data_IF_001401718641
#
_entry.id   IF_001401718641
#
_cell.length_a   1.000
_cell.length_b   1.000
_cell.length_c   1.000
_cell.angle_alpha   90.00
_cell.angle_beta   90.00
_cell.angle_gamma   90.00
#
_symmetry.space_group_name_H-M   'P 1'
#
loop_
_entity.id
_entity.type
_entity.pdbx_description
1 polymer ?
#
# COMPACT_ATOMS: atom_id res chain seq x y z
N UNK A 1 3.73 -8.98 -4.11
CA UNK A 1 5.51 -9.70 -4.60
C UNK A 1 5.22 -9.81 -6.08
N UNK A 2 5.99 -10.05 -7.15
CA UNK A 2 6.15 -10.46 -8.29
C UNK A 2 6.16 -11.71 -8.67
N UNK A 3 4.64 -12.38 -9.49
CA UNK A 3 4.43 -13.82 -9.91
C UNK A 3 5.92 -14.07 -10.46
N UNK A 4 6.32 -15.82 -9.86
CA UNK A 4 7.39 -16.20 -10.31
C UNK A 4 7.42 -16.34 -11.95
N UNK A 5 6.40 -16.82 -12.51
CA UNK A 5 5.83 -16.91 -13.76
C UNK A 5 6.45 -15.90 -14.78
N UNK A 6 6.36 -14.59 -14.35
CA UNK A 6 6.46 -13.41 -14.84
C UNK A 6 7.88 -12.91 -14.89
N UNK A 7 8.72 -13.96 -13.80
CA UNK A 7 10.06 -13.59 -13.97
C UNK A 7 10.87 -14.50 -14.88
N UNK A 8 10.14 -15.61 -14.74
CA UNK A 8 10.37 -16.79 -15.70
C UNK A 8 10.33 -17.09 -17.34
N UNK A 9 9.26 -15.60 -17.58
CA UNK A 9 8.57 -15.91 -18.61
C UNK A 9 9.49 -15.16 -19.70
N UNK A 10 10.10 -13.59 -18.98
CA UNK A 10 11.30 -12.74 -19.60
C UNK A 10 11.82 -12.20 -18.29
N UNK A 11 13.25 -12.77 -18.14
CA UNK A 11 13.98 -12.33 -17.29
C UNK A 11 14.19 -10.92 -17.67
N UNK A 12 15.25 -10.90 -18.35
CA UNK A 12 15.87 -9.41 -19.29
C UNK A 12 14.73 -8.04 -19.04
N UNK A 13 13.65 -8.45 -19.31
CA UNK A 13 12.42 -7.50 -19.56
C UNK A 13 12.17 -7.17 -17.95
N UNK A 14 12.16 -8.34 -17.15
CA UNK A 14 11.89 -7.75 -15.58
C UNK A 14 13.23 -6.97 -14.97
N UNK A 15 14.70 -7.02 -15.33
CA UNK A 15 15.59 -6.72 -14.81
C UNK A 15 15.57 -4.97 -15.37
N UNK A 16 15.36 -5.06 -16.47
CA UNK A 16 15.26 -3.54 -16.96
C UNK A 16 13.94 -2.67 -16.92
N UNK A 17 12.92 -2.95 -16.75
CA UNK A 17 12.01 -2.69 -15.48
C UNK A 17 12.70 -2.46 -13.78
N UNK A 18 12.47 -3.15 -13.67
CA UNK A 18 13.39 -2.77 -12.03
C UNK A 18 14.37 -2.11 -12.09
N UNK A 19 15.53 -1.54 -13.08
CA UNK A 19 16.27 -0.30 -13.28
C UNK A 19 15.72 0.97 -13.77
N UNK A 20 14.50 0.72 -14.21
CA UNK A 20 13.65 2.46 -13.82
C UNK A 20 13.44 2.73 -12.88
N UNK A 21 13.10 1.62 -12.03
CA UNK A 21 12.96 2.42 -10.28
C UNK A 21 14.56 1.94 -9.43
N UNK A 22 15.42 2.04 -10.42
CA UNK A 22 16.61 2.41 -9.62
C UNK A 22 17.22 1.20 -9.00
N UNK A 23 16.38 -0.03 -9.28
CA UNK A 23 16.88 -1.03 -8.69
C UNK A 23 17.59 -2.21 -9.38
N UNK A 24 19.10 -2.36 -9.08
CA UNK A 24 19.72 -3.48 -10.30
C UNK A 24 18.83 -4.83 -9.66
N UNK A 25 18.69 -5.42 -10.22
CA UNK A 25 17.70 -6.65 -10.05
C UNK A 25 18.50 -7.77 -10.91
N UNK A 26 19.36 -7.86 -11.28
CA UNK A 26 20.56 -8.85 -12.30
C UNK A 26 20.90 -10.06 -10.98
N UNK A 27 21.51 -9.92 -10.07
CA UNK A 27 21.81 -10.73 -9.12
C UNK A 27 20.41 -11.71 -8.72
N UNK A 28 19.79 -11.03 -8.34
CA UNK A 28 18.30 -11.32 -7.34
C UNK A 28 17.85 -12.26 -8.24
N UNK A 29 17.13 -11.65 -9.29
CA UNK A 29 16.17 -12.41 -10.46
C UNK A 29 17.11 -13.69 -11.15
N UNK A 30 18.68 -13.87 -11.24
CA UNK A 30 19.10 -15.08 -11.20
C UNK A 30 19.19 -15.87 -10.42
N UNK A 31 19.77 -15.08 -9.18
CA UNK A 31 19.61 -16.46 -7.66
C UNK A 31 17.73 -17.09 -7.83
N UNK A 32 16.48 -16.09 -8.06
CA UNK A 32 15.24 -16.32 -8.15
C UNK A 32 15.35 -17.90 -9.23
N UNK A 33 16.09 -17.73 -10.20
CA UNK A 33 15.62 -18.61 -11.32
C UNK A 33 16.63 -19.97 -10.60
N UNK A 34 17.96 -20.11 -9.96
CA UNK A 34 18.68 -20.54 -9.76
C UNK A 34 17.91 -21.76 -8.83
N UNK A 35 17.26 -21.28 -7.58
CA UNK A 35 16.45 -21.81 -6.85
C UNK A 35 15.41 -22.86 -7.64
N UNK A 36 14.33 -21.82 -8.13
CA UNK A 36 13.38 -22.53 -8.67
C UNK A 36 13.79 -23.84 -9.72
N UNK A 37 14.62 -23.56 -10.51
CA UNK A 37 15.18 -24.65 -10.99
C UNK A 37 15.30 -26.05 -10.16
N UNK A 38 16.27 -25.85 -8.58
CA UNK A 38 16.32 -26.27 -7.96
C UNK A 38 15.03 -27.08 -6.95
N UNK A 39 14.24 -26.43 -6.24
CA UNK A 39 12.75 -26.62 -6.15
C UNK A 39 12.11 -27.56 -7.10
N UNK A 40 12.21 -27.22 -8.58
CA UNK A 40 11.42 -28.00 -9.37
C UNK A 40 11.89 -29.54 -9.45
N UNK A 41 13.57 -29.60 -9.51
CA UNK A 41 13.85 -30.80 -9.62
C UNK A 41 13.94 -31.07 -7.88
N UNK A 42 13.86 -31.16 -6.86
CA UNK A 42 13.73 -31.94 -5.76
C UNK A 42 11.83 -32.07 -5.62
N UNK A 43 11.15 -31.32 -6.09
CA UNK A 43 9.62 -32.05 -6.31
C UNK A 43 9.62 -32.79 -6.83
N UNK A 44 10.22 -33.06 -8.09
CA UNK A 44 10.15 -34.21 -9.42
C UNK A 44 10.42 -35.29 -8.56
N UNK A 45 11.70 -35.30 -7.91
CA UNK A 45 12.24 -36.39 -7.52
C UNK A 45 11.21 -36.56 -5.82
N UNK A 46 11.14 -36.14 -5.21
CA UNK A 46 10.15 -36.58 -3.90
C UNK A 46 8.56 -37.02 -4.87
N UNK A 47 7.88 -36.29 -5.34
CA UNK A 47 6.94 -36.84 -6.75
C UNK A 47 7.26 -38.44 -7.17
N UNK A 48 8.45 -38.38 -7.47
CA UNK A 48 8.87 -40.03 -7.94
C UNK A 48 9.03 -40.81 -7.25
N UNK A 49 9.60 -40.91 -5.91
CA UNK A 49 9.99 -41.82 -4.40
C UNK A 49 8.16 -41.98 -3.68
N UNK A 50 7.65 -40.59 -3.80
CA UNK A 50 6.39 -41.31 -3.49
C UNK A 50 5.76 -41.79 -4.09
N UNK A 51 5.43 -41.95 -5.24
CA UNK A 51 4.92 -43.01 -6.54
C UNK A 51 5.27 -44.20 -6.51
N UNK A 52 6.79 -44.36 -6.25
CA UNK A 52 7.60 -45.61 -5.83
C UNK A 52 7.14 -46.14 -4.76
N UNK A 53 7.41 -45.38 -3.72
CA UNK A 53 6.39 -45.95 -1.79
C UNK A 53 5.51 -46.67 -2.19
N UNK A 54 4.67 -45.65 -2.65
CA UNK A 54 2.89 -46.13 -2.62
C UNK A 54 2.78 -47.74 -3.45
N UNK A 55 3.77 -47.69 -4.47
CA UNK A 55 3.69 -49.43 -5.47
C UNK A 55 4.57 -50.23 -4.74
N UNK A 56 5.82 -49.68 -4.11
CA UNK A 56 5.90 -51.15 -2.93
C UNK A 56 5.06 -51.28 -1.99
N UNK A 57 5.13 -50.67 -1.27
CA UNK A 57 3.83 -50.84 -0.31
C UNK A 57 2.58 -51.76 -0.53
N UNK A 58 1.84 -51.63 -1.80
CA UNK A 58 1.50 -52.41 -2.59
C UNK A 58 1.82 -54.03 -3.00
N UNK A 59 3.08 -53.87 -2.94
CA UNK A 59 3.64 -54.95 -3.78
C UNK A 59 3.65 -56.41 -2.44
N UNK A 60 4.40 -55.63 -1.34
CA UNK A 60 4.62 -56.28 0.29
C UNK A 60 3.35 -56.98 0.60
N UNK A 61 2.47 -56.27 0.23
CA UNK A 61 1.10 -56.95 0.85
C UNK A 61 0.54 -58.16 -0.21
N UNK A 62 0.95 -57.96 -1.27
CA UNK A 62 0.63 -59.15 -2.26
C UNK A 62 1.63 -60.33 -2.26
N UNK A 63 2.96 -59.64 -2.05
CA UNK A 63 3.95 -60.50 -1.61
C UNK A 63 3.87 -61.56 0.08
N UNK A 64 3.93 -60.91 0.91
CA UNK A 64 3.21 -61.56 2.20
C UNK A 64 1.71 -62.98 1.96
N UNK A 65 1.12 -62.37 1.25
CA UNK A 65 0.00 -63.45 0.77
C UNK A 65 -0.17 -64.73 -0.20
N UNK A 66 1.21 -64.33 -0.71
CA UNK A 66 1.88 -65.74 -2.05
C UNK A 66 3.09 -66.31 -1.16
N UNK A 67 3.79 -65.95 -0.14
CA UNK A 67 4.18 -66.75 0.83
C UNK A 67 6.02 -66.20 0.56
N UNK A 68 5.87 -65.07 -0.23
CA UNK A 68 7.56 -64.89 -0.73
C UNK A 68 8.26 -63.89 0.52
N UNK A 69 8.52 -64.26 1.46
CA UNK A 69 8.96 -63.74 2.52
C UNK A 69 10.69 -62.81 2.25
N UNK A 70 11.01 -63.65 1.85
CA UNK A 70 12.22 -63.40 1.61
C UNK A 70 12.22 -61.65 0.46
N UNK A 71 11.73 -61.59 -0.76
CA UNK A 71 11.06 -60.85 -1.34
C UNK A 71 10.27 -59.65 -0.55
N UNK A 72 9.26 -59.94 0.16
CA UNK A 72 8.61 -59.08 1.18
C UNK A 72 9.77 -58.09 1.99
N UNK A 73 10.81 -58.73 2.37
CA UNK A 73 11.57 -57.89 3.08
C UNK A 73 12.16 -57.19 2.56
N UNK A 74 13.01 -57.98 1.06
CA UNK A 74 13.53 -56.61 0.49
C UNK A 74 13.01 -55.26 0.19
N UNK A 75 11.84 -55.52 -0.01
CA UNK A 75 10.97 -55.18 -0.81
C UNK A 75 10.35 -53.58 0.68
N UNK A 76 10.32 -54.31 1.57
CA UNK A 76 10.82 -53.24 3.39
C UNK A 76 11.36 -52.72 3.07
N UNK A 77 13.03 -53.46 2.91
CA UNK A 77 13.91 -52.41 3.52
C UNK A 77 14.30 -51.37 2.24
N UNK A 78 13.84 -51.47 1.03
CA UNK A 78 13.84 -50.66 0.00
C UNK A 78 12.74 -49.44 0.36
N UNK A 79 11.93 -49.56 0.49
CA UNK A 79 10.63 -48.53 1.47
C UNK A 79 11.27 -47.81 2.55
N UNK A 80 12.02 -48.56 3.34
CA UNK A 80 13.07 -47.66 4.78
C UNK A 80 13.79 -46.89 3.90
N UNK A 81 14.50 -47.20 2.91
CA UNK A 81 15.94 -46.44 2.37
C UNK A 81 15.16 -45.25 1.69
N UNK A 82 14.26 -45.46 1.18
CA UNK A 82 13.65 -44.18 0.12
C UNK A 82 13.19 -43.61 0.76
N UNK A 83 12.33 -43.62 1.93
CA UNK A 83 11.48 -43.28 2.81
C UNK A 83 12.71 -42.31 4.00
N UNK A 84 13.94 -42.37 4.08
CA UNK A 84 15.03 -41.56 4.43
C UNK A 84 15.47 -40.71 3.79
N UNK A 85 15.43 -40.93 2.43
CA UNK A 85 15.74 -40.34 1.74
C UNK A 85 15.10 -38.79 1.00
N UNK A 86 13.08 -39.69 0.82
CA UNK A 86 12.18 -38.93 0.74
C UNK A 86 12.36 -37.40 1.67
N UNK A 87 12.38 -37.99 2.87
CA UNK A 87 12.78 -36.72 4.27
C UNK A 87 13.66 -35.89 4.20
N UNK A 88 15.02 -36.21 3.93
CA UNK A 88 15.75 -35.46 3.57
C UNK A 88 15.31 -34.25 2.13
N UNK A 89 14.85 -35.02 1.83
CA UNK A 89 14.72 -33.92 0.04
C UNK A 89 13.33 -33.20 0.27
N UNK A 90 12.59 -33.33 1.12
CA UNK A 90 11.32 -32.27 1.56
C UNK A 90 11.61 -31.46 2.40
N UNK A 91 12.85 -31.61 3.41
CA UNK A 91 13.43 -30.58 4.17
C UNK A 91 14.02 -29.39 3.25
N UNK A 92 14.87 -29.87 2.14
CA UNK A 92 15.68 -29.27 1.44
C UNK A 92 14.56 -28.22 0.56
N UNK A 93 13.11 -28.80 0.24
CA UNK A 93 12.59 -28.28 -0.68
C UNK A 93 11.70 -27.26 -0.09
N UNK A 94 11.40 -27.48 1.42
CA UNK A 94 11.17 -26.67 2.42
C UNK A 94 12.32 -25.32 2.29
N UNK A 95 13.58 -25.38 2.66
CA UNK A 95 14.14 -24.23 2.52
C UNK A 95 14.45 -24.37 1.23
N UNK A 96 14.06 -24.08 0.32
CA UNK A 96 14.11 -23.76 -1.23
C UNK A 96 13.23 -23.07 -1.24
N UNK A 97 12.23 -23.11 -0.72
CA UNK A 97 10.88 -22.47 -1.06
C UNK A 97 11.04 -21.52 -0.02
N UNK A 98 11.00 -21.31 1.43
CA UNK A 98 11.15 -20.28 1.85
C UNK A 98 12.70 -19.33 1.69
N UNK A 99 13.78 -19.90 1.20
CA UNK A 99 14.21 -18.98 0.08
C UNK A 99 13.88 -18.40 -0.96
N UNK A 100 13.53 -18.63 -1.62
CA UNK A 100 12.37 -18.14 -2.85
C UNK A 100 11.76 -16.96 -2.24
N UNK A 101 10.83 -17.40 -1.41
CA UNK A 101 10.05 -16.26 -0.50
C UNK A 101 10.78 -15.47 -0.21
N UNK A 102 11.68 -15.34 0.82
CA UNK A 102 12.55 -14.10 1.24
C UNK A 102 13.03 -13.36 0.05
N UNK A 103 13.84 -13.94 -1.12
CA UNK A 103 14.08 -13.25 -2.36
C UNK A 103 13.33 -12.36 -2.86
N UNK A 104 12.24 -12.93 -2.99
CA UNK A 104 10.96 -11.95 -3.93
C UNK A 104 10.32 -10.62 -3.22
N UNK A 105 10.38 -10.92 -1.68
CA UNK A 105 10.18 -9.81 -0.71
C UNK A 105 10.95 -9.04 -1.12
N UNK A 106 12.93 -8.82 -1.45
CA UNK A 106 13.65 -7.95 -1.71
C UNK A 106 13.30 -7.43 -3.31
N UNK A 107 12.68 -7.65 -4.30
CA UNK A 107 12.38 -7.19 -5.36
C UNK A 107 10.97 -6.78 -5.30
N UNK A 108 11.06 -5.42 -5.95
CA UNK A 108 9.69 -4.05 -6.20
C UNK A 108 8.89 -4.42 -7.05
N UNK A 109 7.82 -4.09 -6.95
CA UNK A 109 6.85 -3.98 -7.77
C UNK A 109 7.40 -3.91 -9.37
N UNK A 110 6.99 -3.87 -10.67
CA UNK A 110 7.55 -3.84 -11.80
C UNK A 110 6.68 -2.35 -12.44
N UNK A 111 7.02 -1.64 -12.89
CA UNK A 111 6.96 -0.01 -12.94
C UNK A 111 5.90 -0.61 -14.51
N UNK A 112 4.93 0.31 -14.48
CA UNK A 112 4.23 0.29 -15.59
C UNK A 112 4.83 1.22 -16.93
N UNK A 113 4.65 0.95 -17.91
CA UNK A 113 5.59 1.39 -19.08
C UNK A 113 5.83 3.07 -19.53
N UNK A 114 4.28 3.49 -18.87
CA UNK A 114 4.14 4.93 -18.99
C UNK A 114 5.27 5.68 -17.72
N UNK A 115 5.88 4.88 -17.18
CA UNK A 115 6.31 5.37 -15.78
C UNK A 115 7.48 6.35 -16.42
N UNK A 116 7.95 6.87 -16.31
CA UNK A 116 9.22 7.94 -16.45
C UNK A 116 10.14 7.42 -16.10
N UNK A 117 11.30 7.72 -16.51
CA UNK A 117 12.70 7.81 -15.95
C UNK A 117 13.07 8.71 -14.74
N UNK A 118 13.71 8.37 -13.71
CA UNK A 118 14.21 9.26 -12.94
C UNK A 118 14.50 8.93 -11.90
N UNK A 119 15.33 9.26 -10.93
CA UNK A 119 15.72 9.15 -9.35
C UNK A 119 15.49 10.32 -8.68
N UNK A 120 14.47 10.84 -8.62
CA UNK A 120 14.24 11.69 -6.81
C UNK A 120 12.64 12.89 -7.59
N UNK A 121 12.11 12.96 -6.38
CA UNK A 121 10.64 13.73 -6.75
C UNK A 121 11.05 15.34 -7.95
N UNK A 122 12.48 15.13 -8.35
CA UNK A 122 12.60 16.62 -9.14
C UNK A 122 12.23 16.21 -10.70
N UNK A 123 12.35 14.72 -10.78
CA UNK A 123 12.27 14.48 -11.88
C UNK A 123 10.71 14.00 -12.58
N UNK A 124 9.75 13.83 -11.01
CA UNK A 124 8.31 13.62 -11.72
C UNK A 124 7.63 14.63 -12.79
N UNK A 125 6.72 14.23 -13.26
CA UNK A 125 6.30 15.20 -14.29
C UNK A 125 4.80 15.60 -13.81
N UNK A 126 4.82 16.73 -14.31
CA UNK A 126 3.17 17.65 -13.74
C UNK A 126 2.48 17.13 -14.95
N UNK A 127 1.60 16.63 -14.78
CA UNK A 127 0.38 16.36 -15.93
C UNK A 127 -0.40 17.00 -15.82
N UNK A 128 -1.32 18.22 -15.39
CA UNK A 128 -2.25 18.58 -15.14
C UNK A 128 -2.28 19.44 -13.69
N UNK A 129 -2.68 20.82 -13.97
CA UNK A 129 -2.54 22.13 -12.90
C UNK A 129 -3.89 22.54 -12.93
N UNK A 130 -4.47 23.17 -11.79
CA UNK A 130 -5.85 23.84 -11.58
C UNK A 130 -5.99 24.72 -10.09
N UNK A 131 -6.77 25.47 -9.98
CA UNK A 131 -7.33 26.20 -9.33
C UNK A 131 -6.34 27.70 -9.55
N UNK A 132 -6.26 28.30 -8.78
CA UNK A 132 -6.30 29.72 -8.66
C UNK A 132 -5.39 30.05 -7.13
N UNK A 133 -4.03 30.42 -7.37
CA UNK A 133 -3.12 30.58 -6.44
C UNK A 133 -3.20 32.10 -5.98
N UNK A 134 -3.80 32.33 -4.74
CA UNK A 134 -3.62 33.80 -4.16
C UNK A 134 -2.72 34.72 -3.84
N UNK A 135 -3.49 35.78 -4.48
CA UNK A 135 -2.31 36.56 -3.98
C UNK A 135 -2.75 37.37 -2.96
N UNK A 136 -1.75 36.87 -1.86
CA UNK A 136 -1.76 37.05 -0.31
C UNK A 136 -0.60 38.21 0.01
N UNK A 137 -0.52 39.14 0.83
CA UNK A 137 -0.18 40.18 1.27
C UNK A 137 0.96 39.41 1.90
N UNK A 138 1.96 40.45 1.64
CA UNK A 138 3.80 40.24 2.57
C UNK A 138 3.87 39.80 3.78
N UNK A 139 2.84 39.98 4.46
CA UNK A 139 2.98 39.91 6.10
C UNK A 139 2.01 38.40 6.43
N UNK A 140 1.15 37.84 5.14
CA UNK A 140 0.64 36.53 5.51
C UNK A 140 1.19 35.60 6.04
N UNK A 141 0.78 35.05 6.82
CA UNK A 141 0.83 33.97 8.48
C UNK A 141 0.94 32.89 7.65
N UNK A 142 2.04 31.59 7.83
CA UNK A 142 2.39 30.63 7.68
C UNK A 142 1.04 29.57 8.86
N UNK A 143 0.44 28.57 8.59
CA UNK A 143 -0.38 28.06 9.22
C UNK A 143 0.04 27.73 10.27
N UNK A 144 1.00 27.33 11.24
CA UNK A 144 1.56 27.45 12.71
C UNK A 144 1.19 28.70 13.75
N UNK A 145 1.21 29.53 12.66
CA UNK A 145 1.19 31.03 13.25
C UNK A 145 -0.06 31.39 13.18
N UNK A 146 -0.71 31.22 12.01
CA UNK A 146 -2.36 30.62 12.02
C UNK A 146 -3.39 30.17 12.81
N UNK A 147 -2.64 29.43 13.22
CA UNK A 147 -3.33 28.11 14.50
C UNK A 147 -3.11 28.58 15.68
N UNK A 148 -1.82 29.56 16.11
CA UNK A 148 -1.74 29.88 17.63
C UNK A 148 -2.60 31.29 17.35
N UNK A 149 -2.45 32.35 16.18
CA UNK A 149 -3.42 33.69 16.51
C UNK A 149 -4.62 32.59 17.03
N UNK A 150 -5.23 31.97 16.46
CA UNK A 150 -6.61 31.94 16.62
C UNK A 150 -7.11 30.52 17.34
N UNK A 151 -5.71 29.85 18.07
CA UNK A 151 -6.06 29.22 19.54
C UNK A 151 -6.42 27.99 18.72
N UNK A 152 -6.56 27.19 17.57
CA UNK A 152 -6.87 26.37 16.60
C UNK A 152 -6.20 25.09 16.56
N UNK A 153 -5.23 24.79 17.00
CA UNK A 153 -4.24 24.09 16.81
C UNK A 153 -2.56 24.32 17.77
N UNK A 154 -2.82 23.33 18.90
CA UNK A 154 -1.71 23.31 19.91
C UNK A 154 -0.76 22.43 19.68
N UNK A 155 0.16 22.96 19.65
CA UNK A 155 1.59 22.01 19.04
C UNK A 155 2.38 21.50 19.97
N UNK A 156 2.82 22.94 21.36
CA UNK A 156 3.33 22.93 21.92
C UNK A 156 2.44 21.19 23.31
N UNK A 157 1.63 21.25 23.74
CA UNK A 157 0.54 20.84 24.10
C UNK A 157 1.12 19.32 23.78
N UNK A 158 0.82 18.76 22.93
CA UNK A 158 1.28 17.87 21.42
C UNK A 158 2.79 17.17 22.02
N UNK A 159 3.38 17.89 22.16
CA UNK A 159 4.88 17.89 22.96
C UNK A 159 4.62 16.90 24.53
N UNK A 160 4.03 18.44 25.34
CA UNK A 160 3.58 17.72 26.27
C UNK A 160 3.44 16.61 26.45
N UNK A 161 2.55 16.26 25.86
CA UNK A 161 1.38 15.18 25.91
C UNK A 161 2.23 13.39 25.57
N UNK A 162 2.97 13.74 24.22
CA UNK A 162 3.10 12.93 23.54
C UNK A 162 4.35 12.90 23.45
N UNK A 163 4.71 14.11 22.47
CA UNK A 163 6.32 14.01 21.86
C UNK A 163 6.15 15.28 20.53
N UNK A 164 7.17 15.51 19.82
CA UNK A 164 6.47 16.37 18.81
C UNK A 164 6.18 15.50 17.44
N UNK A 165 5.54 16.31 16.37
CA UNK A 165 4.43 15.41 15.60
C UNK A 165 3.30 14.81 16.44
N UNK A 166 2.69 15.04 17.04
CA UNK A 166 1.29 14.80 17.87
C UNK A 166 0.86 16.32 18.24
N UNK A 167 0.21 16.82 17.13
CA UNK A 167 -0.79 18.08 17.27
C UNK A 167 -1.91 17.72 17.77
N UNK A 168 -2.62 18.86 18.88
CA UNK A 168 -3.85 18.78 19.39
C UNK A 168 -4.47 19.94 18.66
N UNK A 169 -5.80 19.67 17.40
CA UNK A 169 -6.88 20.40 17.69
C UNK A 169 -7.95 20.89 18.15
N UNK A 170 -7.82 22.38 18.53
CA UNK A 170 -8.88 22.73 19.71
C UNK A 170 -10.11 23.89 19.21
N UNK A 171 -11.43 23.79 19.55
CA UNK A 171 -12.60 24.26 19.31
C UNK A 171 -12.58 24.30 17.52
N UNK A 172 -12.87 25.58 17.10
CA UNK A 172 -12.93 25.88 15.57
C UNK A 172 -12.07 24.77 14.67
N UNK A 173 -10.60 24.32 15.02
CA UNK A 173 -9.73 23.80 14.77
C UNK A 173 -10.12 21.92 14.84
N UNK A 174 -10.50 21.78 15.89
CA UNK A 174 -10.98 20.37 16.10
C UNK A 174 -12.34 20.59 15.18
N UNK A 175 -13.27 20.88 14.95
CA UNK A 175 -14.54 21.09 14.39
C UNK A 175 -14.30 21.03 12.53
N UNK A 176 -13.00 22.16 12.14
CA UNK A 176 -12.32 22.05 10.80
C UNK A 176 -12.04 20.96 10.15
N UNK A 177 -11.44 20.06 11.45
CA UNK A 177 -10.58 18.70 11.01
C UNK A 177 -11.93 17.51 11.29
N UNK A 178 -12.82 17.63 12.07
CA UNK A 178 -14.05 16.73 11.61
C UNK A 178 -14.64 16.63 10.26
N UNK A 179 -15.05 18.56 10.03
CA UNK A 179 -15.25 18.50 9.16
C UNK A 179 -15.03 18.04 7.45
N UNK A 180 -13.99 18.18 7.82
CA UNK A 180 -13.20 17.48 6.41
C UNK A 180 -13.03 15.96 6.23
N UNK A 181 -12.94 15.42 7.05
CA UNK A 181 -13.34 13.90 7.73
C UNK A 181 -14.71 13.84 6.54
N UNK A 182 -15.90 14.09 7.75
CA UNK A 182 -16.74 14.43 7.52
C UNK A 182 -17.44 14.37 5.47
N UNK A 183 -16.71 15.54 5.24
CA UNK A 183 -16.97 15.63 3.74
C UNK A 183 -16.65 14.65 2.84
N UNK A 184 -15.32 14.40 3.23
CA UNK A 184 -14.46 13.43 2.41
C UNK A 184 -15.05 12.37 2.23
N UNK A 185 -15.80 11.38 3.31
CA UNK A 185 -16.97 10.14 3.22
C UNK A 185 -17.65 10.52 2.66
N UNK A 186 -18.18 11.57 2.70
CA UNK A 186 -19.54 12.00 2.00
C UNK A 186 -19.40 11.80 0.33
N UNK A 187 -18.35 12.65 0.10
CA UNK A 187 -18.23 12.34 -1.30
C UNK A 187 -17.75 11.45 -2.22
N UNK A 188 -16.95 10.26 -0.98
CA UNK A 188 -16.92 9.26 -1.47
C UNK A 188 -17.81 8.32 -1.43
N UNK A 189 -18.74 8.01 -0.96
CA UNK A 189 -20.11 7.71 -0.91
C UNK A 189 -20.50 7.83 -1.87
N UNK A 190 -20.80 9.13 -2.65
CA UNK A 190 -21.46 9.53 -3.78
C UNK A 190 -20.47 8.85 -4.72
N UNK A 191 -19.53 8.69 -4.84
CA UNK A 191 -18.56 8.11 -6.17
C UNK A 191 -18.97 6.59 -6.09
N UNK A 192 -19.64 6.03 -4.90
CA UNK A 192 -19.93 4.63 -5.51
C UNK A 192 -19.28 4.01 -4.16
N UNK A 193 -18.21 4.27 -3.08
CA UNK A 193 -17.35 3.66 -1.92
C UNK A 193 -18.25 3.40 -1.23
N UNK A 194 -17.91 1.92 -0.68
CA UNK A 194 -18.89 1.29 0.43
C UNK A 194 -17.96 1.90 1.65
N UNK A 195 -18.37 2.92 2.67
CA UNK A 195 -17.05 3.25 3.42
C UNK A 195 -17.73 1.89 4.54
N UNK A 196 -16.42 2.42 5.40
CA UNK A 196 -15.82 0.78 6.41
C UNK A 196 -15.38 1.32 7.51
N UNK A 197 -15.64 1.14 8.91
CA UNK A 197 -14.55 1.67 10.02
C UNK A 197 -13.62 0.56 10.55
N UNK A 198 -12.72 0.59 9.96
CA UNK A 198 -11.51 -0.58 10.66
C UNK A 198 -11.02 -0.52 12.04
N UNK A 199 -10.18 -1.93 12.10
CA UNK A 199 -9.37 -1.36 13.17
C UNK A 199 -8.46 -0.49 13.20
N UNK A 200 -7.73 0.06 14.36
CA UNK A 200 -6.37 0.99 13.56
C UNK A 200 -5.26 0.25 14.11
N UNK A 201 -5.41 -1.36 14.52
CA UNK A 201 -3.99 -1.84 15.03
C UNK A 201 -4.01 -3.69 14.21
N UNK A 202 -3.40 -3.47 13.06
CA UNK A 202 -3.57 -4.90 12.52
C UNK A 202 -2.11 -5.83 13.03
N UNK A 203 -2.35 -7.08 12.54
CA UNK A 203 -1.52 -8.32 13.02
C UNK A 203 -0.23 -7.99 11.78
N UNK A 204 0.82 -8.72 11.69
CA UNK A 204 1.97 -8.73 10.98
C UNK A 204 1.23 -9.78 9.09
N UNK A 205 0.40 -10.40 9.18
CA UNK A 205 -0.18 -10.57 8.13
C UNK A 205 -1.02 -9.61 7.02
N UNK A 206 -0.84 -8.85 8.13
CA UNK A 206 -1.95 -7.52 7.00
C UNK A 206 -1.05 -6.62 6.52
N UNK A 207 -0.25 -6.44 7.57
CA UNK A 207 1.30 -5.23 7.23
C UNK A 207 1.75 -6.39 6.04
N UNK A 208 1.98 -7.67 6.31
CA UNK A 208 2.94 -8.48 4.57
C UNK A 208 2.43 -8.33 3.48
N UNK A 209 0.34 -8.53 3.68
CA UNK A 209 -0.33 -8.24 2.47
C UNK A 209 -0.08 -7.63 1.89
N UNK A 210 -0.37 -5.82 2.43
CA UNK A 210 -0.07 -4.98 1.29
C UNK A 210 1.84 -4.26 0.91
N UNK A 211 2.20 -5.18 1.95
CA UNK A 211 3.75 -4.62 1.49
C UNK A 211 4.45 -3.46 2.41
N UNK A 212 3.54 -3.37 3.54
CA UNK A 212 4.23 -2.72 4.77
C UNK A 212 5.43 -3.83 5.21
N UNK A 213 4.87 -4.73 6.07
CA UNK A 213 6.30 -5.87 6.38
C UNK A 213 6.64 -6.92 5.08
N UNK A 214 8.19 -6.61 5.16
CA UNK A 214 9.06 -6.59 6.29
C UNK A 214 9.32 -4.76 6.08
N UNK A 215 9.43 -4.18 7.43
CA UNK A 215 9.42 -2.98 7.58
C UNK A 215 11.16 -2.31 7.15
N UNK A 216 11.39 -1.91 5.91
CA UNK A 216 12.48 -1.68 5.87
C UNK A 216 13.26 -0.56 6.25
N UNK A 217 12.29 0.44 6.41
CA UNK A 217 12.52 1.65 6.94
C UNK A 217 12.46 1.81 7.94
N UNK A 218 11.51 1.03 9.15
CA UNK A 218 10.96 1.73 10.35
C UNK A 218 10.23 2.29 10.24
N UNK A 219 9.61 2.65 9.53
CA UNK A 219 8.47 3.49 9.70
C UNK A 219 6.84 2.86 10.26
N UNK A 220 6.58 1.69 11.11
CA UNK A 220 6.04 1.31 11.62
C UNK A 220 5.81 1.22 12.89
N UNK A 221 4.74 1.56 13.95
CA UNK A 221 4.73 1.92 14.93
C UNK A 221 4.57 0.05 15.75
N UNK A 222 5.03 -0.58 16.20
CA UNK A 222 4.94 -1.91 16.93
C UNK A 222 4.58 -2.21 18.36
N UNK A 223 3.93 -2.64 18.36
CA UNK A 223 3.12 -2.82 19.89
C UNK A 223 3.70 -4.20 19.99
N UNK A 224 5.28 -4.50 20.95
CA UNK A 224 5.78 -5.75 21.11
C UNK A 224 5.13 -6.98 21.91
N UNK A 225 4.01 -6.21 23.15
CA UNK A 225 3.66 -7.50 23.53
C UNK A 225 2.46 -7.98 22.78
N UNK A 226 1.74 -7.33 21.88
CA UNK A 226 0.72 -8.65 21.36
C UNK A 226 1.00 -8.44 20.32
N UNK A 227 2.06 -8.20 19.47
CA UNK A 227 2.73 -8.56 18.02
C UNK A 227 1.62 -8.15 17.37
N UNK A 228 1.52 -6.60 17.50
CA UNK A 228 0.40 -5.91 16.92
C UNK A 228 0.81 -4.76 16.13
N UNK A 229 0.68 -3.81 14.83
CA UNK A 229 1.55 -2.35 14.35
C UNK A 229 0.27 -1.65 14.16
N UNK A 230 0.21 0.07 14.60
CA UNK A 230 -0.49 0.83 14.38
C UNK A 230 -0.30 1.01 12.92
N UNK A 231 -1.41 1.49 12.31
CA UNK A 231 -1.80 1.52 11.02
C UNK A 231 -1.09 2.55 10.40
N UNK A 232 -0.26 2.74 9.49
CA UNK A 232 0.55 3.99 8.58
C UNK A 232 -0.59 4.65 7.49
N UNK A 233 -1.61 3.91 7.45
CA UNK A 233 -2.74 3.75 6.52
C UNK A 233 -4.13 2.88 6.41
N UNK A 234 -5.21 3.12 6.42
CA UNK A 234 -6.29 2.54 6.10
C UNK A 234 -5.97 1.68 4.85
N UNK A 235 -5.07 2.30 3.90
CA UNK A 235 -5.12 0.79 2.94
C UNK A 235 -4.83 -0.65 3.73
N UNK A 236 -4.07 -0.53 4.86
CA UNK A 236 -3.57 -1.76 5.67
C UNK A 236 -4.87 -2.35 5.66
N UNK A 237 -5.99 -2.37 6.41
CA UNK A 237 -6.60 -3.08 7.09
C UNK A 237 -7.99 -3.25 5.84
N UNK A 238 -7.87 -1.89 5.15
CA UNK A 238 -9.10 -2.20 3.70
C UNK A 238 -8.82 -2.96 3.20
N UNK A 239 -7.52 -3.35 2.59
CA UNK A 239 -7.22 -4.29 1.63
C UNK A 239 -7.06 -5.53 2.07
N UNK A 240 -6.76 -5.74 3.46
CA UNK A 240 -6.90 -7.02 4.18
C UNK A 240 -8.43 -7.75 3.89
N UNK A 241 -9.61 -7.02 3.92
CA UNK A 241 -10.83 -7.51 4.09
C UNK A 241 -11.01 -8.83 2.53
N UNK A 242 -10.21 -8.56 1.85
CA UNK A 242 -10.06 -9.29 0.41
C UNK A 242 -8.60 -10.65 0.88
N UNK A 243 -8.09 -10.27 1.56
CA UNK A 243 -6.74 -11.52 1.85
C UNK A 243 -7.85 -12.75 2.20
N UNK A 244 -7.46 -13.80 1.06
CA UNK A 244 -7.62 -15.20 1.22
C UNK A 244 -9.30 -15.28 0.56
N UNK A 245 -9.69 -14.50 -0.29
CA UNK A 245 -10.63 -14.55 -1.11
C UNK A 245 -10.47 -14.53 -1.78
N UNK A 246 -11.61 -15.62 -2.59
CA UNK A 246 -12.18 -16.10 -4.40
C UNK A 246 -13.26 -15.06 -4.41
N UNK A 247 -13.23 -14.02 -5.11
CA UNK A 247 -14.27 -13.14 -5.56
C UNK A 247 -15.24 -13.37 -6.98
N UNK A 248 -16.49 -13.87 -6.84
CA UNK A 248 -17.09 -14.17 -8.04
C UNK A 248 -16.61 -12.62 -8.66
N UNK A 249 -16.40 -12.85 -10.73
CA UNK A 249 -16.10 -12.22 -11.20
C UNK A 249 -17.55 -10.51 -11.50
N UNK A 250 -18.78 -11.12 -10.89
CA UNK A 250 -19.54 -10.35 -11.29
C UNK A 250 -19.90 -9.47 -10.08
N UNK A 251 -19.28 -9.57 -9.23
CA UNK A 251 -18.78 -8.49 -7.60
C UNK A 251 -18.19 -7.88 -8.01
N UNK A 252 -17.19 -8.01 -8.63
CA UNK A 252 -16.53 -6.66 -9.36
C UNK A 252 -17.05 -5.52 -9.81
N UNK A 253 -15.94 -4.21 -9.57
CA UNK A 253 -15.41 -4.13 -8.47
C UNK A 253 -15.67 -3.85 -7.32
N UNK A 254 -14.74 -3.84 -5.99
CA UNK A 254 -14.95 -3.43 -4.96
C UNK A 254 -14.61 -2.33 -4.85
N UNK A 255 -15.50 -1.50 -3.94
CA UNK A 255 -14.97 -0.04 -3.83
C UNK A 255 -15.14 0.32 -1.92
N UNK A 256 -14.04 0.80 -1.33
CA UNK A 256 -14.34 0.82 -0.38
C UNK A 256 -13.93 2.04 0.33
N UNK A 257 -14.27 3.00 1.05
CA UNK A 257 -13.36 4.52 1.87
C UNK A 257 -13.40 3.94 3.07
N UNK A 258 -12.49 4.62 4.05
CA UNK A 258 -12.64 4.61 5.11
C UNK A 258 -11.46 5.85 6.09
N UNK A 259 -12.07 6.20 7.00
CA UNK A 259 -11.26 6.88 7.44
C UNK A 259 -10.77 6.19 8.56
N UNK A 260 -8.87 6.57 8.82
CA UNK A 260 -8.48 6.51 9.92
C UNK A 260 -7.44 7.51 10.99
N UNK A 261 -6.70 7.65 11.75
CA UNK A 261 -5.63 8.13 12.37
C UNK A 261 -4.67 7.23 11.68
N UNK A 262 -3.56 7.79 11.08
CA UNK A 262 -2.38 6.83 10.79
C UNK A 262 -1.21 7.43 11.39
N UNK A 263 -0.43 6.46 11.91
CA UNK A 263 1.04 6.55 12.70
C UNK A 263 2.03 6.35 11.62
N UNK A 264 3.23 7.11 11.66
CA UNK A 264 4.53 6.84 10.97
C UNK A 264 5.47 7.34 11.98
N UNK A 265 6.97 6.86 12.00
CA UNK A 265 7.69 6.84 12.73
C UNK A 265 8.62 8.42 12.41
N UNK A 266 8.44 8.39 10.66
CA UNK A 266 9.04 9.47 10.23
C UNK A 266 10.94 9.53 10.36
N UNK A 267 10.82 8.09 10.14
CA UNK A 267 12.38 8.46 10.63
C UNK A 267 13.55 8.63 9.69
N UNK A 268 14.23 9.44 9.80
CA UNK A 268 15.17 10.15 9.04
C UNK A 268 14.58 11.57 8.53
N UNK A 269 13.73 11.96 9.05
CA UNK A 269 12.80 13.41 8.70
C UNK A 269 13.49 14.88 10.14
N UNK A 270 13.92 15.60 9.31
CA UNK A 270 14.64 16.64 9.82
C UNK A 270 14.34 17.58 9.64
N UNK A 271 14.64 19.22 9.68
CA UNK A 271 14.43 20.60 9.96
C UNK A 271 13.03 20.87 9.45
N UNK A 272 13.12 21.72 8.12
CA UNK A 272 11.98 22.85 8.42
C UNK A 272 11.07 21.83 7.36
N UNK A 273 11.03 20.64 7.49
CA UNK A 273 9.90 19.79 6.57
C UNK A 273 8.65 19.39 7.22
N UNK A 274 9.59 19.49 8.61
CA UNK A 274 8.85 18.85 10.26
C UNK A 274 7.75 19.82 10.78
N UNK A 275 7.70 21.40 10.44
CA UNK A 275 7.38 22.20 11.15
C UNK A 275 5.61 22.39 11.13
N UNK A 276 4.84 22.66 11.74
CA UNK A 276 3.57 22.98 11.94
C UNK A 276 3.12 21.27 11.32
N UNK A 277 1.93 21.62 10.47
CA UNK A 277 1.30 20.20 10.21
C UNK A 277 2.14 19.34 8.79
N UNK A 278 2.90 20.05 8.20
CA UNK A 278 4.14 19.37 7.00
C UNK A 278 4.05 17.66 7.41
N UNK A 279 4.45 17.22 8.70
CA UNK A 279 4.91 16.02 8.73
C UNK A 279 4.71 16.18 10.05
N UNK A 280 3.72 14.93 9.90
CA UNK A 280 3.61 14.26 11.41
C UNK A 280 3.52 12.60 11.69
N UNK A 281 3.94 12.02 13.28
CA UNK A 281 4.12 11.05 13.63
C UNK A 281 2.41 10.53 13.67
N UNK A 282 1.23 11.35 13.77
CA UNK A 282 0.00 10.66 13.94
C UNK A 282 -0.68 12.06 12.90
N UNK A 283 -1.78 11.53 12.41
CA UNK A 283 -2.56 12.29 11.35
C UNK A 283 -3.43 11.92 10.56
N UNK A 284 -4.41 12.21 10.54
CA UNK A 284 -6.19 11.66 9.91
C UNK A 284 -5.62 11.60 8.68
N UNK A 285 -6.78 10.71 7.91
CA UNK A 285 -6.49 10.82 6.43
C UNK A 285 -7.75 9.33 6.33
N UNK A 286 -8.48 10.05 5.42
CA UNK A 286 -9.80 8.65 4.03
C UNK A 286 -8.88 8.55 2.96
N UNK A 287 -8.85 7.12 3.01
CA UNK A 287 -8.77 6.14 2.02
C UNK A 287 -9.59 5.64 1.51
N UNK A 288 -9.19 5.65 0.05
CA UNK A 288 -10.44 5.19 -0.76
C UNK A 288 -9.30 3.69 -1.54
N UNK A 289 -9.88 2.59 -1.67
CA UNK A 289 -9.25 0.98 -1.84
C UNK A 289 -10.52 0.37 -2.90
N UNK A 290 -9.63 -0.01 -4.09
CA UNK A 290 -10.55 -1.09 -4.99
C UNK A 290 -9.70 -2.19 -5.04
N UNK A 291 -10.89 -3.34 -5.41
CA UNK A 291 -10.05 -4.21 -5.87
C UNK A 291 -11.22 -4.54 -7.57
N UNK A 292 -9.95 -4.89 -8.22
CA UNK A 292 -10.46 -4.76 -9.68
C UNK A 292 -10.10 -6.30 -10.50
N UNK A 293 -10.58 -5.95 -12.01
CA UNK A 293 -10.03 -7.12 -12.54
C UNK A 293 -8.82 -6.18 -13.51
N UNK A 294 -7.67 -6.98 -14.20
CA UNK A 294 -6.85 -6.33 -14.32
C UNK A 294 -7.29 -5.80 -15.36
N UNK A 295 -8.16 -5.89 -16.42
CA UNK A 295 -8.20 -5.39 -18.00
C UNK A 295 -8.72 -3.80 -17.29
N UNK A 296 -9.27 -3.87 -15.93
CA UNK A 296 -10.50 -2.29 -16.13
C UNK A 296 -9.55 -1.54 -14.96
N UNK A 297 -8.35 -2.08 -14.58
CA UNK A 297 -7.71 -1.39 -13.42
C UNK A 297 -7.30 -0.14 -13.53
N UNK A 298 -6.93 0.63 -14.72
CA UNK A 298 -6.51 1.39 -15.38
C UNK A 298 -7.35 2.44 -15.29
N UNK A 299 -8.58 2.04 -16.08
CA UNK A 299 -9.89 2.96 -16.26
C UNK A 299 -10.31 3.21 -14.46
N UNK A 300 -9.97 2.53 -13.97
CA UNK A 300 -10.35 2.75 -12.59
C UNK A 300 -9.33 3.59 -11.76
N UNK A 301 -8.29 3.76 -11.98
CA UNK A 301 -7.31 4.36 -11.57
C UNK A 301 -7.39 6.03 -12.16
N UNK A 302 -7.90 6.46 -13.80
CA UNK A 302 -8.05 7.24 -13.83
C UNK A 302 -9.36 8.25 -13.37
N UNK A 303 -10.59 7.18 -12.99
CA UNK A 303 -11.64 7.53 -11.71
C UNK A 303 -11.44 8.09 -10.31
N UNK A 304 -10.56 7.02 -10.03
CA UNK A 304 -10.05 7.56 -8.33
C UNK A 304 -9.06 8.55 -8.57
N UNK A 305 -8.37 9.13 -9.67
CA UNK A 305 -7.74 10.99 -9.83
C UNK A 305 -9.01 11.94 -10.37
N UNK A 306 -9.61 11.60 -11.29
CA UNK A 306 -10.99 12.58 -11.13
C UNK A 306 -11.21 12.84 -10.18
N UNK A 307 -11.43 11.74 -8.63
CA UNK A 307 -12.47 11.80 -7.72
C UNK A 307 -11.64 13.25 -6.70
N UNK A 308 -10.10 12.41 -6.59
CA UNK A 308 -9.59 13.14 -5.61
C UNK A 308 -9.19 14.83 -6.21
N UNK A 309 -9.08 14.45 -7.63
CA UNK A 309 -9.28 16.17 -7.85
C UNK A 309 -10.43 16.99 -7.52
N UNK A 310 -11.49 16.26 -8.12
CA UNK A 310 -12.67 16.69 -7.67
C UNK A 310 -13.11 17.35 -5.89
N UNK A 311 -12.53 16.64 -5.47
CA UNK A 311 -12.15 17.41 -3.50
C UNK A 311 -11.59 18.77 -3.70
N UNK A 312 -10.14 18.45 -4.15
CA UNK A 312 -9.59 20.02 -4.06
C UNK A 312 -10.24 20.85 -5.15
N UNK A 313 -10.74 20.96 -6.48
CA UNK A 313 -11.41 21.98 -6.77
C UNK A 313 -12.57 22.45 -5.89
N UNK A 314 -13.53 21.15 -5.03
CA UNK A 314 -14.77 21.84 -4.11
C UNK A 314 -13.70 22.67 -3.08
N UNK A 315 -13.33 22.03 -2.41
CA UNK A 315 -12.41 22.63 -1.55
C UNK A 315 -11.50 24.14 -1.83
N UNK A 316 -11.52 24.69 -3.55
CA UNK A 316 -10.71 26.01 -3.84
C UNK A 316 -9.26 25.82 -3.72
N UNK A 317 -8.78 24.23 -3.52
CA UNK A 317 -7.02 24.76 -3.46
C UNK A 317 -6.19 24.84 -5.07
N UNK A 318 -5.61 25.78 -5.07
CA UNK A 318 -4.74 25.47 -6.53
C UNK A 318 -3.83 23.99 -6.70
N UNK A 319 -4.01 23.18 -7.01
CA UNK A 319 -3.17 22.26 -7.16
C UNK A 319 -2.94 21.77 -8.43
N UNK A 320 -1.93 20.46 -8.52
CA UNK A 320 -1.02 19.93 -9.92
C UNK A 320 -1.26 18.49 -9.61
N UNK A 321 -1.11 17.61 -10.47
CA UNK A 321 -1.05 16.07 -10.17
C UNK A 321 0.29 15.71 -10.89
N UNK A 322 1.18 15.11 -10.22
CA UNK A 322 2.50 15.04 -10.92
C UNK A 322 2.48 12.80 -11.03
N UNK A 323 2.58 12.90 -11.87
CA UNK A 323 2.68 11.31 -12.54
C UNK A 323 4.61 11.10 -12.31
N UNK A 324 4.93 9.87 -10.69
CA UNK A 324 6.09 9.94 -10.04
C UNK A 324 6.90 8.83 -11.32
N UNK A 325 7.86 9.33 -11.21
CA UNK A 325 9.19 8.66 -11.98
C UNK A 325 9.65 7.20 -11.26
N UNK A 326 10.36 6.60 -11.53
CA UNK A 326 10.75 4.97 -11.29
C UNK A 326 11.25 5.34 -9.88
N UNK A 327 12.26 5.93 -9.66
CA UNK A 327 12.91 6.60 -8.38
C UNK A 327 12.15 6.96 -7.20
N UNK A 328 11.43 7.99 -7.42
CA UNK A 328 10.58 8.16 -6.62
C UNK A 328 8.78 7.35 -6.12
N UNK A 329 8.76 6.52 -6.52
CA UNK A 329 7.76 5.55 -6.45
C UNK A 329 8.29 4.53 -5.58
N UNK A 330 7.08 3.93 -4.40
CA UNK A 330 7.07 3.48 -3.37
C UNK A 330 7.16 2.12 -4.16
N UNK A 331 7.63 1.55 -3.58
CA UNK A 331 8.45 -0.20 -3.62
C UNK A 331 7.52 -1.45 -4.29
N UNK A 332 5.86 -1.08 -3.49
CA UNK A 332 5.05 -2.01 -4.11
C UNK A 332 4.24 -1.30 -5.19
N UNK A 333 4.57 -0.26 -5.70
CA UNK A 333 2.93 0.43 -7.18
C UNK A 333 3.50 0.17 -8.25
N UNK A 334 3.02 -0.07 -9.14
CA UNK A 334 3.50 -0.18 -10.59
C UNK A 334 2.95 1.90 -10.95
N UNK A 335 2.49 1.86 -10.82
CA UNK A 335 2.37 3.62 -11.09
C UNK A 335 2.05 4.09 -10.14
N UNK A 336 2.20 5.53 -9.77
CA UNK A 336 1.42 6.57 -8.63
C UNK A 336 1.39 8.00 -9.11
N UNK A 337 0.25 8.28 -8.83
CA UNK A 337 0.22 9.85 -9.00
C UNK A 337 0.06 10.91 -7.83
N UNK A 338 0.86 11.64 -7.73
CA UNK A 338 0.45 12.70 -6.85
C UNK A 338 -0.01 14.06 -6.81
N UNK A 339 -0.93 14.19 -5.95
CA UNK A 339 -1.46 15.22 -5.32
C UNK A 339 -0.87 16.56 -4.53
N UNK A 340 -0.39 17.75 -4.97
CA UNK A 340 -0.16 18.56 -4.18
C UNK A 340 -0.93 19.69 -4.38
N UNK A 341 -0.77 20.34 -3.35
CA UNK A 341 -1.53 21.94 -3.10
C UNK A 341 -0.55 22.61 -2.68
N UNK A 342 -1.25 24.09 -3.55
CA UNK A 342 0.24 25.78 -3.31
C UNK A 342 -0.31 26.02 -2.24
N UNK A 343 0.73 25.92 -1.10
CA UNK A 343 0.62 26.83 0.11
C UNK A 343 1.34 28.14 0.16
N UNK A 344 0.45 28.64 -0.28
CA UNK A 344 0.83 30.25 -0.51
C UNK A 344 1.76 31.12 0.57
N UNK A 345 1.40 30.95 1.60
CA UNK A 345 2.31 31.34 2.47
C UNK A 345 3.74 31.18 2.24
N UNK A 346 3.77 29.63 2.62
CA UNK A 346 4.89 29.00 2.63
C UNK A 346 5.88 28.79 1.60
N UNK A 347 5.44 29.58 0.19
CA UNK A 347 5.34 29.62 -1.76
C UNK A 347 6.07 28.30 -1.82
N UNK A 348 5.24 27.06 -1.49
CA UNK A 348 5.71 25.86 -1.81
C UNK A 348 4.50 25.17 -1.93
N UNK A 349 4.88 23.87 -3.16
CA UNK A 349 3.61 22.62 -3.27
C UNK A 349 3.82 21.80 -2.03
N UNK A 350 2.60 21.22 -1.46
CA UNK A 350 2.22 20.15 -0.26
C UNK A 350 1.41 18.50 -0.81
N UNK A 351 2.07 18.03 -1.12
CA UNK A 351 1.48 16.72 -1.36
C UNK A 351 0.59 16.45 -0.47
N UNK A 352 -0.72 15.55 -0.64
CA UNK A 352 -2.02 15.97 0.13
C UNK A 352 -2.88 14.79 -0.43
N UNK A 353 -2.14 13.86 -1.24
CA UNK A 353 -2.17 12.70 -1.52
C UNK A 353 -1.19 11.69 -2.57
N UNK A 354 -1.63 10.73 -3.05
CA UNK A 354 -1.13 9.69 -3.42
C UNK A 354 -1.79 8.30 -3.93
N UNK A 355 -2.21 8.47 -5.30
CA UNK A 355 -3.25 7.23 -5.96
C UNK A 355 -2.35 6.24 -6.81
N UNK A 356 -2.41 5.20 -6.22
CA UNK A 356 -1.74 4.05 -7.05
C UNK A 356 -2.16 2.66 -7.43
N UNK A 357 -1.86 2.24 -8.67
CA UNK A 357 -2.16 0.68 -8.79
C UNK A 357 -1.27 -0.03 -8.73
N UNK A 358 -1.20 -0.75 -7.97
CA UNK A 358 -0.14 -1.98 -7.76
C UNK A 358 -0.25 -3.10 -8.17
N UNK A 359 -1.25 -3.20 -9.00
CA UNK A 359 -1.67 -4.60 -10.38
C UNK A 359 -1.47 -5.66 -9.29
N UNK A 360 -1.06 -6.84 -9.53
CA UNK A 360 -1.01 -8.41 -8.89
C UNK A 360 -0.58 -8.21 -7.30
N UNK A 361 0.71 -7.34 -7.34
CA UNK A 361 1.84 -7.44 -7.21
C UNK A 361 1.47 -7.54 -5.24
N UNK A 362 0.20 -6.67 -4.68
CA UNK A 362 -0.42 -7.02 -3.24
C UNK A 362 -1.53 -7.97 -3.38
N UNK A 363 -2.17 -8.22 -4.52
CA UNK A 363 -2.90 -9.38 -4.80
C UNK A 363 -2.18 -10.77 -4.78
N UNK A 364 -1.01 -10.56 -4.69
CA UNK A 364 -0.15 -12.12 -4.96
C UNK A 364 0.21 -12.08 -3.50
N UNK A 365 0.17 -11.44 -3.06
CA UNK A 365 0.75 -11.35 -0.78
C UNK A 365 -0.01 -12.35 -0.39
N UNK A 366 -1.93 -11.15 -0.78
CA UNK A 366 -2.72 -11.10 -0.14
C UNK A 366 -3.66 -12.81 -0.47
N UNK A 367 -3.26 -12.83 -1.70
CA UNK A 367 -4.24 -14.61 -2.65
C UNK A 367 -5.69 -13.75 -2.42
N UNK A 368 -5.45 -12.75 -2.88
CA UNK A 368 -6.67 -11.66 -3.11
C UNK A 368 -6.77 -12.39 -4.92
N UNK A 369 -7.99 -13.05 -5.21
CA UNK A 369 -8.40 -13.66 -6.67
C UNK A 369 -9.93 -13.26 -7.25
N UNK A 370 -10.30 -13.40 -8.02
CA UNK A 370 -11.38 -13.42 -8.65
C UNK A 370 -12.00 -14.76 -9.00
N UNK A 371 -13.09 -15.29 -9.53
CA UNK A 371 -13.32 -16.44 -10.30
C UNK A 371 -13.68 -16.14 -11.87
N UNK A 372 -13.44 -16.21 -12.73
CA UNK A 372 -13.45 -15.55 -14.00
C UNK A 372 -14.90 -16.34 -14.44
N UNK A 373 -15.56 -15.67 -16.22
CA UNK A 373 -16.29 -15.97 -16.67
C UNK A 373 -15.88 -17.75 -17.49
N UNK A 374 -14.19 -17.75 -17.43
CA UNK A 374 -13.60 -19.09 -18.14
C UNK A 374 -13.72 -19.86 -17.34
N UNK A 375 -14.67 -19.77 -15.65
CA UNK A 375 -14.35 -20.57 -14.53
C UNK A 375 -12.98 -20.93 -14.04
N UNK A 376 -11.98 -20.00 -14.21
CA UNK A 376 -10.52 -20.27 -13.92
C UNK A 376 -10.30 -19.00 -12.39
N UNK A 377 -9.23 -19.36 -11.75
CA UNK A 377 -8.57 -18.44 -10.58
C UNK A 377 -7.90 -17.30 -11.03
N UNK A 378 -8.29 -15.94 -11.56
CA UNK A 378 -7.62 -15.10 -11.86
C UNK A 378 -6.91 -14.32 -10.29
N UNK A 379 -6.02 -13.63 -9.97
CA UNK A 379 -5.53 -12.44 -8.88
C UNK A 379 -5.96 -11.36 -9.43
N UNK A 380 -6.41 -10.61 -8.65
CA UNK A 380 -6.89 -9.42 -8.59
C UNK A 380 -6.19 -8.21 -9.30
N UNK A 381 -6.50 -6.92 -9.41
CA UNK A 381 -5.70 -5.89 -9.62
C UNK A 381 -6.02 -5.05 -8.29
N UNK A 382 -4.95 -4.27 -7.12
CA UNK A 382 -5.86 -3.82 -5.90
C UNK A 382 -5.07 -2.41 -6.29
N UNK A 383 -5.69 -1.14 -5.93
CA UNK A 383 -5.60 0.60 -5.89
C UNK A 383 -6.25 0.88 -4.50
N UNK A 384 -5.26 2.00 -4.32
CA UNK A 384 -5.58 2.53 -3.06
C UNK A 384 -5.22 4.07 -3.39
N UNK A 385 -5.87 5.56 -2.59
CA UNK A 385 -5.30 6.77 -2.85
C UNK A 385 -6.42 7.17 -1.71
N UNK A 386 -5.38 8.77 -1.56
CA UNK A 386 -5.92 9.22 -0.10
C UNK A 386 -7.02 10.18 -0.60
N UNK A 387 -7.99 10.27 -0.29
CA UNK A 387 -8.60 10.86 -0.28
C UNK A 387 -9.39 11.94 0.70
N UNK A 388 -8.49 12.70 1.33
CA UNK A 388 -7.28 13.08 1.39
C UNK A 388 -6.82 13.17 2.76
N UNK A 389 -5.46 13.17 2.78
CA UNK A 389 -4.09 13.77 3.83
C UNK A 389 -4.18 14.96 4.76
N UNK A 390 -5.70 14.62 5.81
CA UNK A 390 -5.94 15.78 6.27
C UNK A 390 -5.10 17.11 6.86
N UNK A 391 -4.12 16.83 7.54
CA UNK A 391 -3.00 17.99 7.50
C UNK A 391 -2.80 18.93 6.91
N UNK A 392 -1.79 18.42 5.67
CA UNK A 392 -1.95 19.16 4.69
C UNK A 392 -2.47 20.12 3.89
N UNK A 393 -4.06 19.96 4.24
CA UNK A 393 -5.29 20.63 3.56
C UNK A 393 -5.84 21.38 4.83
N UNK A 394 -5.93 20.52 6.06
CA UNK A 394 -6.06 22.09 6.77
C UNK A 394 -4.70 23.31 6.80
N UNK A 395 -3.58 22.87 6.61
CA UNK A 395 -2.32 23.85 6.33
C UNK A 395 -2.62 24.80 5.05
N UNK A 396 -3.33 24.70 4.17
CA UNK A 396 -3.25 25.08 2.48
C UNK A 396 -4.38 25.81 3.05
N UNK A 397 -5.59 25.59 3.71
CA UNK A 397 -6.98 26.15 4.17
C UNK A 397 -6.82 27.04 4.68
N UNK A 398 -5.98 27.09 5.93
CA UNK A 398 -5.79 28.24 6.69
C UNK A 398 -4.70 28.92 6.23
N UNK A 399 -3.77 29.21 5.76
CA UNK A 399 -2.89 29.89 4.52
C UNK A 399 -3.62 30.31 3.26
N UNK A 400 -4.47 29.89 2.40
CA UNK A 400 -4.86 30.53 1.19
C UNK A 400 -6.20 31.11 1.35
N UNK A 401 -6.67 30.97 2.80
CA UNK A 401 -8.52 31.46 2.67
C UNK A 401 -8.25 32.83 3.59
N UNK A 402 -6.89 32.83 4.54
CA UNK A 402 -6.38 34.28 5.50
C UNK A 402 -6.91 35.92 4.71
N UNK A 403 -7.77 36.38 5.43
CA UNK A 403 -7.88 37.62 5.40
C UNK A 403 -7.96 38.46 6.66
N UNK A 404 -8.39 39.79 6.52
CA UNK A 404 -7.94 40.19 7.55
C UNK A 404 -9.01 40.68 8.61
N UNK A 405 -10.11 40.00 8.54
CA UNK A 405 -11.24 39.31 9.39
C UNK A 405 -10.99 37.93 10.03
N UNK A 406 -10.25 36.90 8.95
CA UNK A 406 -10.18 35.70 10.04
C UNK A 406 -9.72 34.95 8.74
N UNK A 407 -10.38 33.69 8.60
CA UNK A 407 -9.68 32.40 7.58
C UNK A 407 -11.31 32.06 7.41
N UNK A 408 -11.72 32.09 6.14
CA UNK A 408 -12.65 31.72 5.40
C UNK A 408 -12.91 30.53 5.09
N UNK A 409 -13.83 29.76 5.52
CA UNK A 409 -13.99 27.84 5.15
C UNK A 409 -14.76 28.35 4.22
N UNK A 410 -14.15 27.44 3.55
CA UNK A 410 -14.69 26.73 1.62
C UNK A 410 -16.30 26.62 1.83
N UNK A 411 -16.91 26.87 1.13
CA UNK A 411 -18.86 26.71 0.72
C UNK A 411 -19.20 25.25 1.04
N UNK A 412 -18.74 24.44 0.48
CA UNK A 412 -18.65 22.72 1.09
C UNK A 412 -18.94 22.84 2.14
N UNK A 413 -17.61 23.06 2.88
CA UNK A 413 -17.63 22.83 4.15
C UNK A 413 -18.58 23.48 5.19
N UNK A 414 -19.20 24.42 5.13
CA UNK A 414 -19.55 25.38 6.02
C UNK A 414 -20.62 24.26 6.79
N UNK A 415 -21.68 23.27 6.00
CA UNK A 415 -22.43 22.85 6.84
C UNK A 415 -22.13 21.94 7.53
N UNK A 416 -20.58 21.52 7.62
CA UNK A 416 -20.37 20.56 8.46
C UNK A 416 -19.78 21.15 9.74
N UNK A 417 -19.02 22.68 8.93
CA UNK A 417 -18.68 23.35 10.40
C UNK A 417 -19.37 23.99 11.38
N UNK A 418 -20.54 24.35 10.77
CA UNK A 418 -21.39 25.39 11.35
C UNK A 418 -20.86 26.90 11.92
N UNK A 419 -19.70 26.89 10.32
CA UNK A 419 -19.69 28.68 11.18
C UNK A 419 -18.65 28.54 9.56
N UNK A 420 -18.62 30.47 8.94
CA UNK A 420 -17.89 30.49 8.05
C UNK A 420 -16.46 31.35 8.30
N UNK A 421 -16.43 31.46 9.68
CA UNK A 421 -14.96 32.08 9.59
C UNK A 421 -14.59 31.29 10.67
N UNK A 422 -13.40 31.20 10.58
CA UNK A 422 -11.97 31.31 12.22
C UNK A 422 -12.14 32.69 12.13
N UNK A 423 -12.49 33.39 13.44
CA UNK A 423 -11.91 34.60 13.96
C UNK A 423 -11.48 34.43 14.93
#
# INVERSE_FOLDING_TARGET
MLLLNTIKADPEFVISRLAVKGFDGRAVITEILEIDAERRRLQQKTESDSAQLNKLSKSIGALMKEGKKEEAEQAKAEVARIKGETAGLQDRLAECEEKMTQLLLTVPNLPYEGVPEGKTAEDNVVEKTGGVIPDLPEDALPHWDLAKKYNIIDFELGVKVTGAGFPFYIGKGARLQRALQQFFLDEAWKAGYIEVEPPFVVNEASGYGTGQLPDKEGQMYHVQLDNLYLIPTAEVPVTNIYRDVIIPEAELPKKNCAYSPCWRREAGSYGKDVRGLNRLHQFDKVEIVRIEKPEDSYAALEEMKDHVQGLLEKLGLPWHILRLCGGDMSFTSAITFDFEVFSAAQKRWLEVSSVSNFETYQANRLKCRYRGADKKIHLCHTLNGSALALPRIVAALLENNQTPEGIVIPECLRKYTGFDIID
#
